data_IF_564172835978
#
_entry.id   IF_564172835978
#
_cell.length_a   1.000
_cell.length_b   1.000
_cell.length_c   1.000
_cell.angle_alpha   90.00
_cell.angle_beta   90.00
_cell.angle_gamma   90.00
#
_symmetry.space_group_name_H-M   'P 1'
#
loop_
_entity.id
_entity.type
_entity.pdbx_description
1 polymer ?
#
# COMPACT_ATOMS: atom_id res chain seq x y z
N UNK A 1 -31.23 26.09 21.84
CA UNK A 1 -29.77 26.04 22.37
C UNK A 1 -30.09 24.06 22.68
N UNK A 2 -29.30 23.50 21.30
CA UNK A 2 -28.24 23.11 21.61
C UNK A 2 -29.02 21.18 22.55
N UNK A 3 -28.80 20.44 21.50
CA UNK A 3 -27.83 19.36 21.13
C UNK A 3 -28.25 17.92 22.25
N UNK A 4 -28.06 16.65 22.06
CA UNK A 4 -26.94 15.81 21.02
C UNK A 4 -27.72 14.35 20.56
N UNK A 5 -27.10 14.27 19.65
CA UNK A 5 -25.89 13.11 19.52
C UNK A 5 -26.84 11.20 19.67
N UNK A 6 -27.26 10.82 19.03
CA UNK A 6 -27.04 9.40 18.16
C UNK A 6 -26.58 8.10 18.83
N UNK A 7 -26.40 7.09 18.86
CA UNK A 7 -26.24 5.67 18.03
C UNK A 7 -26.93 4.82 18.22
N UNK A 8 -27.58 3.78 17.73
CA UNK A 8 -27.41 2.23 17.61
C UNK A 8 -28.49 1.52 16.63
N UNK A 9 -27.53 1.30 15.82
CA UNK A 9 -28.03 -0.13 14.41
C UNK A 9 -29.51 -0.55 14.69
N UNK A 10 -30.18 -0.73 14.21
CA UNK A 10 -31.01 -1.70 13.44
C UNK A 10 -31.83 -1.59 12.41
N UNK A 11 -31.86 -2.46 11.72
CA UNK A 11 -32.80 -3.67 11.03
C UNK A 11 -33.12 -3.32 9.53
N UNK A 12 -32.73 -4.37 8.43
CA UNK A 12 -33.48 -5.41 7.83
C UNK A 12 -34.73 -4.81 7.39
N UNK A 13 -35.36 -4.72 6.55
CA UNK A 13 -36.39 -4.32 5.99
C UNK A 13 -37.33 -3.75 4.36
N UNK A 14 -36.13 -4.61 3.58
CA UNK A 14 -36.42 -4.66 2.19
C UNK A 14 -37.54 -4.97 1.66
N UNK A 15 -38.98 -3.93 1.68
CA UNK A 15 -40.01 -4.02 0.12
C UNK A 15 -39.44 -3.08 -0.93
N UNK A 16 -39.42 -4.13 -1.82
CA UNK A 16 -38.98 -3.53 -3.12
C UNK A 16 -39.52 -2.14 -3.50
N UNK A 17 -39.49 -1.32 -3.54
CA UNK A 17 -40.25 -0.32 -4.65
C UNK A 17 -39.34 -0.16 -6.15
N UNK A 18 -39.95 -0.08 -7.19
CA UNK A 18 -39.30 0.31 -8.06
C UNK A 18 -38.93 1.68 -8.44
N UNK A 19 -37.86 1.98 -8.42
CA UNK A 19 -36.71 2.78 -8.59
C UNK A 19 -37.53 3.67 -10.10
N UNK A 20 -38.27 4.88 -9.49
CA UNK A 20 -38.66 5.60 -10.65
C UNK A 20 -37.81 7.21 -10.43
N UNK A 21 -36.70 6.93 -10.33
CA UNK A 21 -36.06 8.59 -10.55
C UNK A 21 -34.81 8.23 -11.43
N UNK A 22 -34.42 9.16 -11.93
CA UNK A 22 -32.94 9.23 -13.02
C UNK A 22 -32.44 9.93 -12.28
N UNK A 23 -31.87 9.56 -11.22
CA UNK A 23 -30.43 10.63 -10.57
C UNK A 23 -29.66 10.14 -9.54
N UNK A 24 -29.77 8.91 -8.77
CA UNK A 24 -29.82 8.41 -7.95
C UNK A 24 -28.32 7.10 -8.40
N UNK A 25 -27.14 7.14 -8.81
CA UNK A 25 -25.87 6.75 -8.83
C UNK A 25 -25.39 7.00 -7.27
N UNK A 26 -25.40 6.60 -6.26
CA UNK A 26 -24.86 7.51 -5.13
C UNK A 26 -23.43 6.96 -5.13
N UNK A 27 -22.45 8.10 -5.51
CA UNK A 27 -21.15 7.71 -5.46
C UNK A 27 -21.00 7.21 -4.22
N UNK A 28 -20.21 6.32 -4.05
CA UNK A 28 -19.71 5.63 -3.13
C UNK A 28 -18.66 7.06 -2.61
N UNK A 29 -18.79 7.91 -1.47
CA UNK A 29 -17.69 9.10 -1.12
C UNK A 29 -16.25 8.78 -1.48
N UNK A 30 -16.00 7.50 -1.07
CA UNK A 30 -14.54 6.93 -1.08
C UNK A 30 -14.21 6.92 -2.57
N UNK A 31 -14.54 7.07 -3.91
CA UNK A 31 -13.93 6.81 -5.35
C UNK A 31 -13.88 8.54 -6.08
N UNK A 32 -14.71 9.32 -5.45
CA UNK A 32 -14.43 10.41 -5.55
C UNK A 32 -15.01 11.36 -4.04
N UNK A 33 -13.42 11.33 -3.58
CA UNK A 33 -13.26 12.42 -1.95
C UNK A 33 -13.16 13.80 -3.32
N UNK A 34 -14.51 14.50 -2.83
CA UNK A 34 -14.69 15.90 -3.27
C UNK A 34 -13.69 16.74 -2.25
N UNK A 35 -12.88 17.25 -2.46
CA UNK A 35 -12.19 18.41 -1.15
C UNK A 35 -13.57 18.80 -0.64
N UNK A 36 -13.97 18.86 0.85
CA UNK A 36 -14.43 19.98 1.24
C UNK A 36 -15.17 21.21 1.35
N UNK A 37 -14.14 21.95 0.64
CA UNK A 37 -14.28 23.50 -0.46
C UNK A 37 -15.69 23.47 -0.84
N UNK A 38 -16.20 24.72 -1.20
CA UNK A 38 -17.36 24.92 -1.75
C UNK A 38 -17.06 25.25 -3.30
N UNK A 39 -17.06 24.01 -3.80
CA UNK A 39 -16.49 23.67 -5.04
C UNK A 39 -17.99 23.54 -5.79
N UNK A 40 -18.19 24.48 -6.86
CA UNK A 40 -19.21 24.82 -7.49
C UNK A 40 -19.63 23.28 -8.09
N UNK A 41 -21.03 22.92 -8.13
CA UNK A 41 -21.52 21.59 -9.01
C UNK A 41 -21.01 21.09 -9.86
N UNK A 42 -20.85 22.40 -10.67
CA UNK A 42 -20.09 21.97 -12.31
C UNK A 42 -18.23 21.59 -11.92
N UNK A 43 -18.24 21.81 -11.12
CA UNK A 43 -16.60 21.66 -10.65
C UNK A 43 -16.67 19.93 -10.50
N UNK A 44 -17.99 20.08 -9.59
CA UNK A 44 -17.65 18.25 -9.22
C UNK A 44 -18.01 16.98 -10.31
N UNK A 45 -19.16 17.84 -10.99
CA UNK A 45 -19.32 17.08 -12.42
C UNK A 45 -18.34 16.51 -13.31
N UNK A 46 -17.61 17.94 -13.78
CA UNK A 46 -15.95 17.72 -14.28
C UNK A 46 -15.28 16.82 -13.54
N UNK A 47 -15.10 17.19 -12.70
CA UNK A 47 -13.97 16.21 -12.01
C UNK A 47 -14.88 14.32 -11.89
N UNK A 48 -15.70 14.48 -11.64
CA UNK A 48 -16.11 13.11 -11.78
C UNK A 48 -16.08 12.23 -13.18
N UNK A 49 -16.57 13.18 -14.23
CA UNK A 49 -16.26 12.64 -16.19
C UNK A 49 -14.59 12.39 -16.30
N UNK A 50 -13.87 13.50 -15.32
CA UNK A 50 -12.60 13.33 -15.76
C UNK A 50 -12.09 11.73 -14.86
N UNK A 51 -12.37 11.65 -13.95
CA UNK A 51 -12.17 10.50 -13.23
C UNK A 51 -12.62 9.07 -13.35
N UNK A 52 -13.76 8.94 -14.56
CA UNK A 52 -14.75 8.12 -15.37
C UNK A 52 -13.64 8.27 -16.36
N UNK A 53 -13.35 8.64 -17.15
CA UNK A 53 -12.67 9.14 -18.19
C UNK A 53 -11.04 8.29 -18.27
N UNK A 54 -10.29 8.47 -16.59
CA UNK A 54 -9.06 7.68 -16.63
C UNK A 54 -9.44 6.29 -16.38
N UNK A 55 -10.58 5.74 -15.78
CA UNK A 55 -10.68 4.15 -15.40
C UNK A 55 -11.00 3.65 -17.02
N UNK A 56 -11.74 4.02 -17.74
CA UNK A 56 -11.68 3.77 -19.17
C UNK A 56 -10.46 3.82 -20.01
N UNK A 57 -9.99 4.56 -19.74
CA UNK A 57 -8.55 4.95 -20.31
C UNK A 57 -7.61 3.63 -19.84
N UNK A 58 -7.56 3.09 -18.59
CA UNK A 58 -6.88 2.52 -17.61
C UNK A 58 -7.10 1.03 -18.41
N UNK A 59 -8.56 0.37 -18.34
CA UNK A 59 -9.08 -0.19 -18.95
C UNK A 59 -8.82 -0.41 -20.67
N UNK A 60 -8.51 0.24 -21.40
CA UNK A 60 -8.51 0.10 -22.78
C UNK A 60 -6.70 -0.03 -23.07
N UNK A 61 -6.19 1.02 -22.41
CA UNK A 61 -4.83 0.54 -22.54
C UNK A 61 -4.34 -0.72 -22.30
N UNK A 62 -4.91 -1.34 -21.24
CA UNK A 62 -4.80 -2.63 -20.73
C UNK A 62 -5.09 -3.78 -21.56
N UNK A 63 -6.07 -3.60 -22.48
CA UNK A 63 -6.68 -4.54 -23.65
C UNK A 63 -6.25 -5.80 -23.36
N UNK A 64 -4.75 -5.99 -23.50
CA UNK A 64 -4.48 -7.11 -23.71
C UNK A 64 -4.68 -8.23 -22.46
N UNK A 65 -4.04 -7.35 -21.30
CA UNK A 65 -4.74 -7.74 -19.84
C UNK A 65 -5.66 -8.08 -19.95
N UNK A 66 -7.00 -7.33 -19.60
CA UNK A 66 -7.97 -7.53 -19.70
C UNK A 66 -9.10 -8.61 -20.22
N UNK A 67 -8.39 -9.08 -21.47
CA UNK A 67 -8.63 -10.20 -22.58
C UNK A 67 -7.85 -11.42 -22.08
N UNK A 68 -6.86 -11.22 -21.50
CA UNK A 68 -6.36 -12.33 -20.78
C UNK A 68 -6.42 -12.71 -20.00
N UNK A 69 -7.07 -12.02 -19.12
CA UNK A 69 -7.73 -12.09 -17.52
C UNK A 69 -9.03 -12.30 -17.40
N UNK A 70 -10.08 -12.24 -18.66
CA UNK A 70 -11.51 -12.30 -19.44
C UNK A 70 -12.37 -11.52 -17.87
N UNK A 71 -11.52 -10.17 -17.81
CA UNK A 71 -12.28 -9.30 -16.71
C UNK A 71 -12.57 -10.01 -16.11
N UNK A 72 -11.86 -11.25 -15.28
CA UNK A 72 -11.52 -11.65 -13.09
C UNK A 72 -10.95 -10.94 -13.23
N UNK A 73 -11.34 -10.33 -11.00
CA UNK A 73 -11.39 -9.88 -10.48
C UNK A 73 -9.80 -9.42 -10.64
N UNK A 74 -8.42 -10.12 -10.52
CA UNK A 74 -7.18 -9.66 -11.24
C UNK A 74 -6.75 -8.44 -11.93
N UNK A 75 -8.18 -8.22 -12.94
CA UNK A 75 -8.02 -6.95 -13.81
C UNK A 75 -8.52 -5.82 -12.95
N UNK A 76 -9.60 -6.74 -12.19
CA UNK A 76 -9.95 -5.23 -11.72
C UNK A 76 -9.38 -4.87 -10.40
N UNK A 77 -8.44 -5.73 -9.96
CA UNK A 77 -7.22 -5.07 -8.92
C UNK A 77 -5.81 -4.24 -9.37
N UNK A 78 -5.75 -4.94 -10.85
CA UNK A 78 -4.96 -3.85 -11.85
C UNK A 78 -5.48 -2.42 -11.74
N UNK A 79 -6.40 -2.32 -12.01
CA UNK A 79 -7.73 -1.47 -12.53
C UNK A 79 -7.42 -0.36 -11.58
N UNK A 80 -8.03 -0.87 -10.17
CA UNK A 80 -8.15 0.22 -8.95
C UNK A 80 -6.14 0.41 -8.48
N UNK A 81 -5.55 -0.17 -8.70
CA UNK A 81 -4.24 0.10 -8.38
C UNK A 81 -4.14 0.94 -9.31
N UNK A 82 -4.24 1.57 -11.09
CA UNK A 82 -3.62 2.56 -11.60
C UNK A 82 -4.59 3.59 -11.52
N UNK A 83 -6.07 3.18 -10.82
CA UNK A 83 -6.83 4.24 -10.83
C UNK A 83 -6.75 5.38 -9.87
N UNK A 84 -6.57 6.45 -10.35
CA UNK A 84 -6.28 7.55 -9.68
C UNK A 84 -7.04 8.85 -8.69
N UNK A 85 -7.22 7.62 -7.62
CA UNK A 85 -8.20 8.09 -6.94
C UNK A 85 -7.95 8.48 -5.37
N UNK A 86 -8.49 9.53 -4.81
CA UNK A 86 -7.64 10.01 -3.27
C UNK A 86 -8.21 9.11 -2.40
N UNK A 87 -8.98 7.95 -2.66
CA UNK A 87 -8.73 6.54 -1.01
C UNK A 87 -8.79 5.40 -2.23
N UNK A 88 -8.15 4.63 -1.12
CA UNK A 88 -8.40 3.22 -1.44
C UNK A 88 -9.49 3.14 -2.68
N UNK A 89 -9.79 2.25 -3.47
CA UNK A 89 -10.76 1.73 -4.46
C UNK A 89 -10.46 0.07 -4.05
N UNK A 90 -11.57 -0.63 -3.89
CA UNK A 90 -12.12 -1.74 -4.15
C UNK A 90 -11.87 -2.19 -5.13
N UNK A 91 -11.40 -3.76 -5.78
CA UNK A 91 -11.45 -4.56 -6.83
C UNK A 91 -12.84 -4.38 -7.16
N UNK A 92 -13.98 -4.74 -6.71
CA UNK A 92 -15.33 -4.97 -6.47
C UNK A 92 -15.97 -3.77 -6.92
N UNK A 93 -15.08 -2.69 -5.69
CA UNK A 93 -16.31 -0.76 -6.62
C UNK A 93 -16.16 -0.69 -7.87
N UNK A 94 -14.19 -1.41 -8.13
CA UNK A 94 -14.39 -0.67 -9.90
C UNK A 94 -15.13 -1.30 -10.55
N UNK A 95 -15.32 -2.49 -10.53
CA UNK A 95 -15.85 -3.56 -11.78
C UNK A 95 -17.49 -3.09 -11.48
N UNK A 96 -18.35 -3.05 -10.55
CA UNK A 96 -19.19 -2.64 -9.96
C UNK A 96 -19.96 -1.11 -10.62
N UNK A 97 -18.61 -0.32 -10.33
CA UNK A 97 -18.64 1.36 -11.04
C UNK A 97 -18.84 0.60 -12.52
N UNK A 98 -17.93 0.30 -13.34
CA UNK A 98 -18.13 -0.32 -14.88
C UNK A 98 -19.20 -0.60 -15.60
N UNK A 99 -19.86 -1.53 -14.72
CA UNK A 99 -21.01 -2.28 -15.10
C UNK A 99 -22.29 -1.68 -15.02
N UNK A 100 -22.12 -0.47 -14.05
CA UNK A 100 -23.02 0.69 -13.53
C UNK A 100 -23.40 1.38 -14.73
N UNK A 101 -22.19 1.93 -15.18
CA UNK A 101 -21.68 2.93 -16.50
C UNK A 101 -22.34 2.38 -17.77
N UNK A 102 -21.78 0.75 -18.03
CA UNK A 102 -22.35 -0.05 -19.22
C UNK A 102 -23.58 -0.08 -19.03
N UNK A 103 -24.35 -0.54 -18.11
CA UNK A 103 -25.65 -0.30 -17.74
C UNK A 103 -26.56 0.63 -18.15
N UNK A 104 -26.17 1.64 -17.62
CA UNK A 104 -26.75 2.93 -17.94
C UNK A 104 -26.78 3.52 -19.59
N UNK A 105 -25.41 2.77 -20.32
CA UNK A 105 -24.95 2.82 -21.72
C UNK A 105 -25.82 2.17 -22.68
N UNK A 106 -26.28 1.15 -22.37
CA UNK A 106 -27.61 0.38 -22.94
C UNK A 106 -29.05 1.04 -23.20
N UNK A 107 -29.01 1.55 -21.34
CA UNK A 107 -30.39 2.60 -21.41
C UNK A 107 -30.71 3.63 -22.11
N UNK A 108 -29.37 4.61 -22.65
CA UNK A 108 -29.41 5.11 -23.31
C UNK A 108 -29.94 5.80 -24.78
N UNK A 109 -30.91 6.25 -25.04
CA UNK A 109 -31.50 6.41 -26.14
C UNK A 109 -30.52 7.17 -27.41
N UNK A 110 -30.55 6.41 -28.30
CA UNK A 110 -30.08 6.82 -29.85
C UNK A 110 -30.63 8.58 -30.15
N UNK A 111 -29.72 9.49 -30.36
CA UNK A 111 -29.94 10.92 -30.56
C UNK A 111 -29.67 12.20 -30.18
N UNK A 112 -28.63 11.58 -29.34
CA UNK A 112 -27.88 12.79 -28.02
C UNK A 112 -26.27 12.93 -28.87
N UNK A 113 -25.66 14.13 -28.78
CA UNK A 113 -24.19 14.24 -29.13
C UNK A 113 -23.35 12.80 -28.12
N UNK A 114 -22.74 12.63 -28.99
CA UNK A 114 -21.67 11.66 -28.36
C UNK A 114 -20.68 12.58 -27.79
N UNK A 115 -20.43 12.56 -26.37
CA UNK A 115 -19.33 13.19 -25.73
C UNK A 115 -17.84 12.38 -25.79
N UNK A 116 -17.05 12.59 -25.31
CA UNK A 116 -15.73 11.50 -25.17
C UNK A 116 -15.83 10.47 -24.36
N UNK A 117 -16.18 10.53 -23.06
CA UNK A 117 -16.85 9.45 -22.11
C UNK A 117 -17.40 8.40 -22.73
N UNK A 118 -18.60 8.85 -23.72
CA UNK A 118 -19.16 7.59 -24.30
C UNK A 118 -18.78 6.88 -25.25
N UNK A 119 -17.75 7.84 -25.85
CA UNK A 119 -16.97 7.02 -26.79
C UNK A 119 -16.08 6.25 -26.10
N UNK A 120 -15.03 6.61 -24.63
CA UNK A 120 -14.39 5.34 -23.93
C UNK A 120 -15.06 4.11 -23.92
N UNK A 121 -16.10 4.53 -23.34
CA UNK A 121 -17.35 3.18 -23.10
C UNK A 121 -17.85 2.50 -23.87
N UNK A 122 -18.14 3.22 -25.40
CA UNK A 122 -18.74 2.33 -26.31
C UNK A 122 -17.38 1.62 -27.01
N UNK A 123 -16.26 1.81 -26.68
CA UNK A 123 -15.24 1.09 -27.36
C UNK A 123 -14.94 0.14 -26.14
N UNK A 124 -14.87 0.86 -25.04
CA UNK A 124 -14.78 -0.39 -24.00
C UNK A 124 -15.89 -1.27 -23.55
N UNK A 125 -17.31 -1.21 -23.98
CA UNK A 125 -18.20 -2.67 -24.33
C UNK A 125 -17.73 -3.39 -25.20
N UNK A 126 -17.36 -2.94 -26.95
CA UNK A 126 -16.98 -3.77 -27.59
C UNK A 126 -15.40 -4.55 -27.26
N UNK A 127 -14.44 -3.91 -26.02
CA UNK A 127 -13.89 -4.96 -25.64
C UNK A 127 -14.11 -5.90 -25.05
N UNK A 128 -15.33 -5.69 -23.94
CA UNK A 128 -15.88 -6.85 -23.30
C UNK A 128 -16.32 -7.72 -24.11
N UNK A 129 -17.74 -7.43 -25.19
CA UNK A 129 -18.24 -8.33 -26.10
C UNK A 129 -16.85 -9.13 -27.16
N UNK A 130 -15.80 -8.84 -27.42
CA UNK A 130 -14.61 -9.44 -27.85
C UNK A 130 -14.27 -10.48 -26.75
N UNK A 131 -14.01 -10.63 -25.56
CA UNK A 131 -13.74 -11.16 -24.43
C UNK A 131 -14.59 -12.39 -23.76
N UNK A 132 -15.89 -11.94 -24.11
CA UNK A 132 -16.99 -12.53 -24.10
C UNK A 132 -16.66 -13.67 -25.35
N UNK A 133 -16.75 -13.29 -26.43
CA UNK A 133 -16.72 -13.94 -28.02
C UNK A 133 -15.07 -15.04 -28.12
N UNK A 134 -14.26 -14.90 -27.31
CA UNK A 134 -13.14 -15.64 -27.47
C UNK A 134 -13.28 -17.03 -26.45
N UNK A 135 -14.19 -17.11 -26.14
CA UNK A 135 -14.76 -18.87 -25.44
C UNK A 135 -13.75 -18.49 -23.79
N UNK A 136 -14.12 -20.20 -23.38
CA UNK A 136 -13.33 -20.21 -22.63
C UNK A 136 -11.88 -20.55 -22.26
N UNK A 137 -11.23 -20.15 -22.34
CA UNK A 137 -10.01 -20.68 -22.51
C UNK A 137 -9.51 -20.96 -21.22
N UNK A 138 -8.63 -22.11 -20.84
CA UNK A 138 -8.89 -21.87 -19.61
C UNK A 138 -6.81 -21.90 -18.64
N UNK A 139 -6.07 -21.66 -19.17
CA UNK A 139 -5.19 -20.62 -18.78
C UNK A 139 -5.05 -19.22 -19.39
N UNK A 140 -4.62 -18.46 -18.39
CA UNK A 140 -3.83 -17.21 -18.34
C UNK A 140 -2.82 -17.07 -19.04
N UNK A 141 -2.59 -16.20 -20.12
CA UNK A 141 -0.86 -16.01 -20.70
C UNK A 141 -0.81 -14.70 -20.91
N UNK A 142 -0.26 -13.79 -20.45
CA UNK A 142 0.06 -12.60 -21.06
C UNK A 142 1.46 -12.58 -21.85
N UNK A 143 1.01 -13.19 -23.03
CA UNK A 143 2.14 -12.82 -24.09
C UNK A 143 2.42 -11.08 -24.29
N UNK A 144 3.08 -10.65 -23.37
CA UNK A 144 3.06 -8.87 -24.13
C UNK A 144 4.16 -9.38 -25.56
N UNK A 145 3.63 -8.52 -26.21
CA UNK A 145 4.45 -8.71 -27.57
C UNK A 145 5.77 -7.74 -27.22
N UNK A 146 6.79 -8.10 -27.27
CA UNK A 146 8.09 -7.05 -27.00
C UNK A 146 8.04 -6.19 -27.85
N UNK A 147 7.16 -6.28 -28.92
CA UNK A 147 7.25 -4.33 -29.48
C UNK A 147 6.49 -3.08 -29.10
N UNK A 148 6.10 -3.59 -27.64
CA UNK A 148 5.43 -2.86 -26.72
C UNK A 148 6.32 -2.65 -25.77
N UNK A 149 6.97 -3.30 -25.35
CA UNK A 149 8.05 -2.95 -24.14
C UNK A 149 9.60 -2.08 -24.81
N UNK A 150 9.24 -0.72 -24.88
CA UNK A 150 9.25 0.66 -25.39
C UNK A 150 10.74 -0.37 -26.03
N UNK A 151 11.52 0.35 -27.01
CA UNK A 151 12.55 0.97 -27.67
C UNK A 151 13.87 1.50 -26.84
N UNK A 152 13.81 1.84 -25.39
CA UNK A 152 14.92 1.64 -24.15
C UNK A 152 15.29 0.75 -23.61
N UNK A 153 14.65 -0.54 -23.97
CA UNK A 153 15.39 -2.06 -24.14
C UNK A 153 16.38 -2.12 -24.62
N UNK A 154 16.02 -1.65 -26.22
CA UNK A 154 17.12 -1.90 -27.14
C UNK A 154 18.30 -1.69 -26.85
N UNK A 155 18.40 -0.29 -25.78
CA UNK A 155 19.92 0.28 -25.55
C UNK A 155 20.62 -0.53 -24.44
N UNK A 156 19.96 -0.96 -23.63
CA UNK A 156 20.30 -1.74 -22.19
C UNK A 156 20.87 -3.37 -22.38
N UNK A 157 19.64 -3.74 -22.99
CA UNK A 157 19.27 -5.37 -23.52
C UNK A 157 20.09 -5.62 -24.61
N UNK A 158 21.19 -5.39 -25.05
CA UNK A 158 22.15 -5.65 -26.36
C UNK A 158 23.10 -7.21 -25.34
N UNK A 159 22.15 -7.46 -24.61
CA UNK A 159 23.14 -9.00 -23.79
C UNK A 159 22.28 -9.77 -23.37
N UNK A 160 21.84 -10.55 -23.76
CA UNK A 160 21.55 -12.14 -23.46
C UNK A 160 19.70 -12.19 -23.99
N UNK A 161 19.59 -11.70 -24.96
CA UNK A 161 18.60 -13.01 -25.74
C UNK A 161 19.44 -13.72 -26.52
N UNK A 162 19.61 -15.16 -25.62
CA UNK A 162 19.42 -16.69 -25.91
C UNK A 162 18.07 -16.50 -26.46
N UNK A 163 18.09 -17.19 -27.51
CA UNK A 163 16.52 -17.40 -28.20
C UNK A 163 15.92 -18.19 -28.40
N UNK A 164 15.03 -17.98 -27.17
CA UNK A 164 13.80 -18.50 -26.32
C UNK A 164 12.64 -18.91 -28.05
N UNK A 165 13.12 -20.21 -28.10
CA UNK A 165 12.00 -21.11 -29.12
C UNK A 165 10.40 -20.20 -28.97
N UNK A 166 10.04 -19.67 -29.92
CA UNK A 166 8.44 -19.14 -29.41
C UNK A 166 7.50 -20.37 -29.27
N UNK A 167 8.13 -21.26 -29.36
CA UNK A 167 7.29 -22.86 -29.12
C UNK A 167 6.72 -22.60 -27.32
N UNK A 168 7.81 -22.07 -26.44
CA UNK A 168 8.13 -22.32 -25.24
C UNK A 168 7.83 -20.43 -24.26
N UNK A 169 6.85 -19.89 -24.92
CA UNK A 169 6.68 -18.85 -23.81
C UNK A 169 6.59 -19.03 -22.52
N UNK A 170 7.21 -18.91 -21.33
CA UNK A 170 7.20 -18.78 -20.03
C UNK A 170 5.69 -18.17 -19.65
N UNK A 171 5.55 -18.83 -18.62
CA UNK A 171 3.88 -18.36 -18.21
C UNK A 171 4.75 -17.17 -17.23
N UNK A 172 3.95 -15.76 -17.63
CA UNK A 172 4.54 -14.61 -16.80
C UNK A 172 3.25 -13.53 -16.94
N UNK A 173 2.78 -13.35 -15.36
CA UNK A 173 4.30 -13.88 -14.32
C UNK A 173 3.58 -15.32 -13.77
N UNK A 174 5.06 -15.98 -13.16
CA UNK A 174 4.34 -17.38 -12.56
C UNK A 174 3.14 -17.91 -11.76
N UNK A 175 2.80 -18.76 -11.98
CA UNK A 175 1.16 -19.16 -11.54
C UNK A 175 1.16 -19.06 -10.15
N UNK A 176 2.17 -19.14 -9.36
CA UNK A 176 2.40 -19.47 -7.71
C UNK A 176 2.62 -17.69 -7.42
N UNK A 177 2.41 -16.82 -7.99
CA UNK A 177 1.71 -15.56 -7.78
C UNK A 177 0.18 -15.35 -7.55
N UNK A 178 0.09 -14.48 -6.57
CA UNK A 178 -1.24 -14.15 -6.38
C UNK A 178 -2.02 -12.94 -6.90
N UNK A 179 -3.24 -13.10 -6.86
CA UNK A 179 -3.78 -11.91 -7.88
C UNK A 179 -2.93 -10.61 -7.83
N UNK A 180 -3.10 -10.15 -6.21
CA UNK A 180 -2.45 -8.76 -5.45
C UNK A 180 -1.27 -8.81 -6.72
N UNK A 181 -0.61 -9.45 -6.34
CA UNK A 181 0.80 -9.71 -6.90
C UNK A 181 0.90 -9.69 -8.40
N UNK A 182 0.16 -10.31 -8.78
CA UNK A 182 0.05 -10.29 -10.55
C UNK A 182 0.00 -8.72 -10.69
N UNK A 183 -1.00 -7.90 -9.75
CA UNK A 183 -2.03 -6.98 -10.45
C UNK A 183 -0.29 -6.09 -10.01
N UNK A 184 0.41 -5.98 -9.39
CA UNK A 184 1.39 -5.07 -9.06
C UNK A 184 2.45 -5.46 -10.38
N UNK A 185 2.85 -6.83 -10.71
CA UNK A 185 3.97 -6.88 -11.49
C UNK A 185 3.45 -6.77 -13.04
N UNK A 186 2.15 -6.17 -13.53
CA UNK A 186 1.46 -5.99 -14.38
C UNK A 186 1.37 -4.57 -14.92
N UNK A 187 2.21 -3.82 -13.60
CA UNK A 187 2.31 -1.97 -13.74
C UNK A 187 3.35 -2.09 -15.35
N UNK A 188 2.95 -1.11 -15.41
CA UNK A 188 3.92 -0.67 -17.07
C UNK A 188 5.59 -0.72 -16.62
N UNK A 189 5.67 0.34 -16.07
CA UNK A 189 6.74 0.59 -14.94
C UNK A 189 8.02 -0.53 -14.69
N UNK A 190 6.94 -1.93 -13.97
CA UNK A 190 7.65 -2.57 -13.25
C UNK A 190 7.58 -3.55 -14.66
N UNK A 191 6.56 -4.07 -15.53
CA UNK A 191 6.46 -5.41 -16.22
C UNK A 191 7.71 -5.08 -17.68
N UNK A 192 7.70 -3.59 -17.70
CA UNK A 192 8.43 -3.01 -18.98
C UNK A 192 10.18 -3.67 -18.49
N UNK A 193 10.39 -4.07 -17.39
CA UNK A 193 11.75 -3.72 -16.81
C UNK A 193 11.77 -5.34 -16.59
N UNK A 194 10.80 -5.84 -16.24
CA UNK A 194 11.06 -7.16 -15.19
C UNK A 194 10.66 -8.80 -16.22
N UNK A 195 9.75 -8.10 -17.48
CA UNK A 195 9.22 -9.74 -18.36
C UNK A 195 10.39 -10.05 -18.09
N UNK A 196 9.68 -11.80 -17.71
CA UNK A 196 10.81 -12.85 -18.23
C UNK A 196 12.01 -13.24 -17.38
N UNK A 197 12.01 -12.14 -16.04
CA UNK A 197 12.53 -12.66 -14.88
C UNK A 197 12.26 -13.69 -13.95
N UNK A 198 12.83 -14.42 -13.47
CA UNK A 198 12.07 -16.05 -12.85
C UNK A 198 13.41 -16.17 -11.92
N UNK A 199 12.47 -16.92 -10.46
CA UNK A 199 13.97 -17.67 -10.03
C UNK A 199 14.42 -18.32 -10.63
N UNK A 200 14.59 -19.08 -11.62
CA UNK A 200 15.58 -19.78 -12.26
C UNK A 200 17.01 -18.86 -13.37
N UNK A 201 16.34 -17.79 -13.23
CA UNK A 201 17.36 -16.24 -13.88
C UNK A 201 18.48 -16.14 -12.87
N UNK A 202 19.86 -16.82 -13.64
CA UNK A 202 20.93 -16.71 -12.84
C UNK A 202 21.44 -15.34 -13.10
N UNK A 203 21.57 -14.89 -11.89
CA UNK A 203 21.99 -13.21 -11.80
C UNK A 203 23.59 -13.16 -11.71
N UNK A 204 24.28 -12.81 -12.52
CA UNK A 204 25.93 -13.38 -12.27
C UNK A 204 26.58 -11.59 -12.34
N UNK A 205 25.90 -10.68 -12.43
CA UNK A 205 26.61 -8.80 -12.50
C UNK A 205 25.35 -8.41 -11.97
N UNK A 206 26.12 -7.30 -11.61
CA UNK A 206 25.33 -5.89 -10.50
C UNK A 206 24.12 -5.23 -12.14
N UNK A 207 24.82 -5.08 -13.10
CA UNK A 207 23.83 -4.61 -14.14
C UNK A 207 22.60 -5.50 -14.72
N UNK A 208 22.34 -6.71 -14.18
CA UNK A 208 21.36 -7.59 -14.40
C UNK A 208 20.51 -7.09 -13.08
N UNK A 209 20.42 -6.32 -11.80
CA UNK A 209 19.47 -6.06 -10.80
C UNK A 209 19.00 -4.47 -11.39
N UNK A 210 18.03 -4.32 -10.91
CA UNK A 210 17.12 -3.03 -10.42
C UNK A 210 18.48 -2.60 -9.88
N UNK A 211 18.42 -1.15 -9.96
CA UNK A 211 19.22 -0.22 -9.03
C UNK A 211 18.81 0.00 -8.01
N UNK A 212 19.52 -0.37 -6.74
CA UNK A 212 18.91 -0.22 -5.59
C UNK A 212 18.23 0.89 -5.06
N UNK A 213 17.21 1.13 -4.92
CA UNK A 213 16.36 2.64 -4.34
C UNK A 213 17.51 2.59 -3.13
N UNK A 214 17.57 4.39 -3.47
CA UNK A 214 18.23 4.91 -2.32
C UNK A 214 17.04 5.88 -1.65
N UNK A 215 17.57 6.65 -0.72
CA UNK A 215 16.71 7.80 0.21
C UNK A 215 16.22 9.09 -0.89
N UNK A 216 15.88 8.85 -2.05
CA UNK A 216 15.68 10.08 -2.87
C UNK A 216 14.87 8.93 -3.88
N UNK A 217 14.70 7.56 -4.08
CA UNK A 217 13.79 6.92 -4.59
C UNK A 217 12.31 6.86 -4.71
N UNK A 218 11.94 6.76 -5.69
CA UNK A 218 10.32 7.34 -6.48
C UNK A 218 9.73 5.81 -5.91
N UNK A 219 8.33 5.85 -5.46
CA UNK A 219 8.07 5.17 -4.69
C UNK A 219 7.71 3.84 -5.77
N UNK A 220 6.97 4.08 -6.94
CA UNK A 220 7.43 2.85 -8.33
C UNK A 220 9.00 2.29 -7.99
N UNK A 221 10.11 3.02 -8.06
CA UNK A 221 11.10 2.35 -8.43
C UNK A 221 11.62 0.91 -7.21
N UNK A 222 11.02 1.44 -5.77
CA UNK A 222 11.13 0.69 -4.88
C UNK A 222 10.47 -0.60 -4.99
N UNK A 223 8.93 -0.10 -5.26
CA UNK A 223 8.13 -1.20 -6.00
C UNK A 223 8.90 -2.17 -7.14
N UNK A 224 9.57 -1.66 -8.07
CA UNK A 224 10.04 -2.29 -9.09
C UNK A 224 11.55 -3.49 -8.43
N UNK A 225 12.01 -3.03 -7.12
CA UNK A 225 13.14 -3.55 -6.52
C UNK A 225 12.33 -4.43 -6.03
N UNK A 226 11.26 -4.39 -5.36
CA UNK A 226 10.84 -5.27 -4.58
C UNK A 226 9.85 -6.70 -4.94
N UNK A 227 9.39 -6.41 -6.56
CA UNK A 227 8.81 -6.60 -7.32
C UNK A 227 10.09 -7.97 -7.77
N UNK A 228 11.17 -7.15 -8.30
CA UNK A 228 12.48 -7.83 -8.73
C UNK A 228 12.74 -9.06 -7.79
N UNK A 229 12.87 -9.07 -6.42
CA UNK A 229 13.20 -9.11 -5.44
C UNK A 229 12.19 -10.73 -4.76
N UNK A 230 10.69 -10.28 -5.26
CA UNK A 230 10.04 -11.70 -5.39
C UNK A 230 9.99 -12.41 -6.35
N UNK A 231 10.18 -11.98 -7.45
CA UNK A 231 10.80 -12.63 -8.58
C UNK A 231 11.33 -13.62 -8.72
N UNK A 232 12.87 -13.40 -8.19
CA UNK A 232 14.06 -13.95 -8.26
C UNK A 232 14.41 -14.86 -6.86
N UNK A 233 13.65 -14.77 -6.20
CA UNK A 233 13.30 -15.91 -4.74
C UNK A 233 12.49 -16.30 -4.82
N UNK A 234 11.36 -16.34 -5.06
CA UNK A 234 9.83 -17.27 -5.33
C UNK A 234 9.28 -17.98 -6.07
N UNK A 235 9.33 -19.20 -5.96
CA UNK A 235 8.93 -20.61 -6.38
C UNK A 235 7.35 -21.02 -5.99
N UNK A 236 7.40 -22.08 -6.78
CA UNK A 236 5.80 -22.44 -5.90
C UNK A 236 5.87 -23.11 -4.42
N UNK A 237 7.16 -23.25 -4.17
CA UNK A 237 7.27 -23.91 -2.54
C UNK A 237 7.26 -22.88 -1.89
N UNK A 238 7.45 -21.15 -2.13
CA UNK A 238 7.81 -20.22 -1.07
C UNK A 238 7.21 -20.26 0.24
N UNK A 239 7.90 -20.01 0.99
CA UNK A 239 7.47 -19.89 2.84
C UNK A 239 7.03 -17.97 3.20
N UNK A 240 7.78 -17.38 2.33
CA UNK A 240 7.77 -15.82 2.84
C UNK A 240 6.53 -15.47 1.51
N UNK A 241 6.75 -14.20 1.98
CA UNK A 241 5.88 -13.27 0.51
C UNK A 241 6.16 -11.95 0.99
N UNK A 242 6.31 -11.02 -0.10
CA UNK A 242 6.71 -9.35 -0.68
C UNK A 242 5.87 -8.81 -0.51
N UNK A 243 5.39 -7.49 -0.06
CA UNK A 243 4.54 -6.98 -0.43
C UNK A 243 5.78 -5.84 -0.99
N UNK A 244 4.91 -5.66 -2.42
CA UNK A 244 5.60 -5.03 -3.54
C UNK A 244 5.23 -3.59 -3.44
N UNK A 245 4.19 -3.44 -2.39
CA UNK A 245 4.02 -1.84 -2.16
C UNK A 245 4.69 -1.06 -1.12
N UNK A 246 5.41 -0.04 -1.41
CA UNK A 246 6.20 0.52 -0.40
C UNK A 246 5.27 0.56 0.82
N UNK A 247 5.48 1.02 2.11
CA UNK A 247 4.10 1.05 3.40
C UNK A 247 4.59 2.35 3.40
N UNK A 248 4.33 3.60 3.57
CA UNK A 248 4.59 4.89 3.65
C UNK A 248 3.75 5.65 4.66
N UNK A 249 2.29 5.25 4.25
CA UNK A 249 1.45 6.06 5.35
C UNK A 249 0.50 5.31 6.46
N UNK A 250 0.22 6.46 7.21
CA UNK A 250 -0.75 5.30 8.69
C UNK A 250 -1.96 4.53 7.96
N UNK A 251 -2.45 5.82 7.17
CA UNK A 251 -4.09 5.43 6.96
C UNK A 251 -4.31 6.43 5.67
N UNK A 252 -5.23 6.34 4.87
CA UNK A 252 -6.40 6.83 3.86
C UNK A 252 -6.01 8.47 4.18
N UNK A 253 -6.02 9.23 5.00
CA UNK A 253 -6.34 10.50 5.18
C UNK A 253 -4.63 11.29 5.09
N UNK A 254 -3.63 10.35 5.53
CA UNK A 254 -2.71 10.86 5.55
C UNK A 254 -1.96 10.57 3.99
N UNK A 255 -2.29 9.67 3.75
CA UNK A 255 -1.63 9.39 2.04
C UNK A 255 -2.72 10.41 1.38
N UNK A 256 -3.43 10.59 1.53
CA UNK A 256 -4.35 11.62 0.80
C UNK A 256 -3.85 13.36 0.92
N UNK A 257 -3.35 13.73 2.24
CA UNK A 257 -3.04 14.82 1.97
C UNK A 257 -2.04 14.64 1.56
N UNK A 258 -0.54 13.74 1.51
CA UNK A 258 0.49 13.85 0.27
C UNK A 258 0.32 13.61 -1.21
N UNK A 259 -0.44 13.30 -1.49
CA UNK A 259 -1.15 12.99 -3.16
C UNK A 259 -0.54 14.17 -3.36
N UNK A 260 -0.83 15.63 -3.41
CA UNK A 260 -0.62 16.33 -4.18
C UNK A 260 0.58 16.83 -4.06
N UNK A 261 1.18 16.67 -2.95
CA UNK A 261 2.88 17.41 -2.42
C UNK A 261 3.37 16.45 -3.32
N UNK A 262 3.20 15.28 -3.58
CA UNK A 262 3.70 13.92 -3.95
C UNK A 262 4.21 13.65 -5.76
N UNK A 263 2.69 14.95 -6.11
CA UNK A 263 2.35 14.88 -7.92
C UNK A 263 1.57 13.65 -8.12
N UNK A 264 1.64 13.13 -6.82
CA UNK A 264 0.37 11.50 -7.16
C UNK A 264 1.24 10.34 -6.80
N UNK A 265 2.22 10.53 -6.72
CA UNK A 265 3.20 9.11 -6.46
C UNK A 265 2.87 7.92 -4.88
N UNK A 266 2.28 9.09 -4.14
CA UNK A 266 1.57 8.79 -2.72
C UNK A 266 0.37 7.10 -3.22
N UNK A 267 -0.10 7.26 -4.30
CA UNK A 267 -0.96 6.13 -4.62
C UNK A 267 -0.25 5.09 -4.81
N UNK A 268 0.68 5.09 -5.09
CA UNK A 268 1.79 4.00 -5.21
C UNK A 268 2.52 3.00 -3.99
N UNK A 269 1.95 3.77 -2.36
CA UNK A 269 2.13 3.67 -1.21
C UNK A 269 0.95 3.06 -0.98
N UNK A 270 1.22 1.58 -0.33
CA UNK A 270 0.03 1.57 1.51
C UNK A 270 0.18 2.46 2.51
N UNK A 271 -0.89 1.94 3.04
CA UNK A 271 -0.94 1.75 4.69
C UNK A 271 -0.58 1.00 5.37
N UNK A 272 0.02 1.10 6.67
CA UNK A 272 0.08 0.58 7.99
C UNK A 272 -1.09 -0.78 7.91
N UNK A 273 -2.33 -0.05 7.43
CA UNK A 273 -3.22 -1.06 7.81
C UNK A 273 -3.63 -1.94 6.72
N UNK A 274 -3.46 -1.33 5.20
CA UNK A 274 -3.31 -2.13 3.55
C UNK A 274 -2.33 -3.28 4.33
N UNK A 275 -1.42 -2.82 4.01
CA UNK A 275 -0.18 -4.38 4.88
C UNK A 275 -0.54 -5.43 5.78
N UNK A 276 -0.76 -4.78 6.50
CA UNK A 276 -1.40 -5.41 8.12
C UNK A 276 -2.94 -6.79 7.50
N UNK A 277 -3.78 -6.19 6.64
CA UNK A 277 -4.84 -7.00 6.22
C UNK A 277 -4.13 -8.27 4.99
N UNK A 278 -3.51 -7.00 4.06
CA UNK A 278 -2.81 -8.05 3.05
C UNK A 278 -1.70 -9.31 3.83
N UNK A 279 -1.29 -9.07 4.98
CA UNK A 279 -0.25 -10.03 5.57
C UNK A 279 -1.02 -11.19 5.93
N UNK A 280 -2.40 -10.62 6.79
CA UNK A 280 -2.95 -11.95 7.46
C UNK A 280 -3.36 -12.69 6.38
N UNK A 281 -3.92 -11.97 5.42
CA UNK A 281 -4.68 -12.78 3.95
C UNK A 281 -3.51 -13.85 3.70
N UNK A 282 -1.96 -13.60 3.29
CA UNK A 282 -1.12 -14.32 2.96
C UNK A 282 -0.71 -15.70 3.84
N UNK A 283 -0.29 -15.31 5.57
CA UNK A 283 -0.81 -16.34 6.42
C UNK A 283 -1.89 -16.82 6.35
N UNK A 284 -3.55 -16.93 6.07
CA UNK A 284 -3.99 -17.85 5.78
C UNK A 284 -3.94 -18.73 4.40
N UNK A 285 -3.22 -17.72 3.61
CA UNK A 285 -2.65 -19.12 2.53
C UNK A 285 -1.64 -20.48 2.61
N UNK A 286 -1.20 -20.28 3.75
CA UNK A 286 0.35 -20.90 4.27
C UNK A 286 0.82 -20.27 4.08
N UNK A 287 1.60 -18.95 4.13
CA UNK A 287 2.89 -18.48 4.47
C UNK A 287 2.95 -18.50 5.86
N UNK A 288 4.25 -18.63 5.93
CA UNK A 288 4.89 -18.57 7.30
C UNK A 288 6.12 -17.07 7.61
N UNK A 289 6.04 -16.56 6.62
CA UNK A 289 6.65 -15.03 6.95
C UNK A 289 5.90 -13.91 5.74
N UNK A 290 6.11 -12.99 5.89
CA UNK A 290 5.70 -11.41 4.72
C UNK A 290 6.81 -10.24 5.56
N UNK A 291 7.35 -9.78 4.47
CA UNK A 291 8.32 -9.06 4.52
C UNK A 291 7.74 -8.03 3.48
N UNK A 292 8.01 -6.42 4.11
CA UNK A 292 7.71 -5.48 3.40
C UNK A 292 8.67 -4.11 3.69
N UNK A 293 8.47 -3.20 3.08
CA UNK A 293 9.71 -1.77 3.20
C UNK A 293 8.91 -0.92 3.75
N UNK A 294 9.24 -0.50 4.52
CA UNK A 294 8.10 0.90 5.11
C UNK A 294 9.17 1.90 4.79
N UNK A 295 8.56 3.17 4.00
CA UNK A 295 9.59 4.34 3.37
C UNK A 295 8.78 5.69 3.50
N UNK A 296 9.42 6.87 4.48
CA UNK A 296 9.03 7.51 5.14
C UNK A 296 9.30 8.97 4.69
N UNK A 297 9.04 10.17 4.48
CA UNK A 297 9.28 11.49 4.36
C UNK A 297 9.68 11.58 6.00
N UNK A 298 10.93 12.62 6.15
CA UNK A 298 11.33 13.24 7.45
C UNK A 298 10.47 14.24 7.30
N UNK A 299 9.30 15.13 7.79
CA UNK A 299 8.76 16.42 7.93
C UNK A 299 9.88 17.14 8.89
N UNK A 300 10.76 18.03 8.78
CA UNK A 300 11.50 18.78 9.20
C UNK A 300 10.39 19.78 9.19
N UNK A 301 9.98 20.21 10.10
CA UNK A 301 8.53 21.19 10.66
C UNK A 301 10.12 22.69 10.52
N UNK A 302 9.91 23.47 9.24
CA UNK A 302 10.65 24.80 9.72
C UNK A 302 10.28 25.44 11.33
N UNK A 303 11.17 25.51 11.78
CA UNK A 303 11.44 26.04 12.86
C UNK A 303 9.85 26.90 13.16
N UNK A 304 9.21 26.75 13.73
CA UNK A 304 7.74 27.78 13.95
C UNK A 304 7.99 28.65 15.48
N UNK A 305 9.36 28.55 15.94
CA UNK A 305 9.77 29.65 17.09
C UNK A 305 9.70 30.96 16.45
N UNK A 306 9.45 31.41 15.07
CA UNK A 306 9.40 32.70 14.51
C UNK A 306 8.04 32.82 14.55
N UNK A 307 7.33 33.40 15.54
CA UNK A 307 6.06 34.11 16.07
C UNK A 307 5.88 35.44 14.97
N UNK A 308 5.79 35.42 13.15
CA UNK A 308 5.35 36.09 12.76
C UNK A 308 3.30 35.71 12.35
N UNK A 309 2.73 36.26 13.30
CA UNK A 309 1.42 36.46 12.68
C UNK A 309 1.07 37.20 11.16
N UNK A 310 0.49 36.24 10.36
CA UNK A 310 -0.55 36.28 9.32
C UNK A 310 -0.22 36.35 7.94
N UNK A 311 -0.74 35.55 7.61
CA UNK A 311 -0.96 35.67 5.68
C UNK A 311 -0.63 34.74 4.87
N UNK A 312 -0.95 34.20 4.19
CA UNK A 312 -0.69 33.08 2.86
C UNK A 312 -0.18 31.68 2.39
N UNK A 313 -1.05 30.61 2.37
CA UNK A 313 -0.34 29.65 2.33
C UNK A 313 0.50 29.57 1.40
N UNK A 314 1.36 29.10 1.92
CA UNK A 314 2.99 28.81 1.47
C UNK A 314 3.16 27.43 1.72
N UNK A 315 2.16 26.48 0.39
CA UNK A 315 2.42 24.95 0.49
C UNK A 315 4.26 24.52 0.62
N UNK A 316 4.40 24.61 1.61
CA UNK A 316 5.86 24.00 1.58
C UNK A 316 6.48 22.85 1.32
N UNK A 317 6.48 22.58 -0.38
CA UNK A 317 7.13 21.02 -0.66
C UNK A 317 8.60 20.77 0.05
N UNK A 318 8.58 20.09 0.71
CA UNK A 318 9.78 19.58 1.03
C UNK A 318 11.08 19.77 0.46
N UNK A 319 11.88 20.17 0.92
CA UNK A 319 13.30 20.86 0.59
C UNK A 319 14.08 19.75 0.51
N UNK A 320 14.46 19.76 -0.94
CA UNK A 320 15.29 18.46 -1.93
C UNK A 320 16.21 18.09 -1.28
N UNK A 321 16.45 18.87 0.06
CA UNK A 321 17.80 18.26 0.67
C UNK A 321 17.80 17.07 2.14
N UNK A 322 16.58 16.43 2.08
CA UNK A 322 16.35 15.83 3.20
C UNK A 322 16.29 14.17 2.78
N UNK A 323 16.93 13.45 2.91
CA UNK A 323 16.92 12.16 2.55
C UNK A 323 15.23 11.25 3.17
N UNK A 324 14.62 9.91 2.38
CA UNK A 324 14.04 9.56 2.92
C UNK A 324 14.35 8.20 4.11
N UNK A 325 13.87 7.95 5.11
CA UNK A 325 14.12 6.90 6.16
C UNK A 325 13.15 5.58 5.51
N UNK A 326 13.95 4.56 5.46
CA UNK A 326 13.51 3.03 5.10
C UNK A 326 13.67 2.88 6.69
N UNK A 327 12.68 1.81 7.23
CA UNK A 327 12.53 0.56 7.83
C UNK A 327 11.98 -0.45 6.80
N UNK A 328 13.02 -1.72 6.64
CA UNK A 328 12.22 -3.31 6.45
C UNK A 328 11.68 -3.85 7.77
N UNK A 329 10.49 -4.47 7.36
CA UNK A 329 9.62 -5.18 8.49
C UNK A 329 9.35 -6.35 7.48
N UNK A 330 9.49 -7.51 8.98
CA UNK A 330 9.50 -8.88 8.84
C UNK A 330 8.70 -9.14 9.73
N UNK A 331 7.23 -10.20 9.56
CA UNK A 331 6.49 -10.20 10.05
C UNK A 331 6.88 -12.14 9.96
N UNK A 332 7.16 -13.02 11.44
CA UNK A 332 7.04 -14.59 10.54
C UNK A 332 6.27 -14.80 12.02
N UNK A 333 5.88 -16.30 11.20
CA UNK A 333 4.80 -17.19 12.10
C UNK A 333 5.78 -18.37 12.92
N UNK A 334 5.68 -18.03 14.51
CA UNK A 334 7.08 -19.27 15.02
C UNK A 334 5.69 -20.14 15.87
N UNK A 335 4.35 -20.46 15.96
CA UNK A 335 3.65 -21.22 16.56
C UNK A 335 2.26 -20.81 15.90
N UNK A 336 1.00 -21.92 16.19
CA UNK A 336 -0.53 -21.95 16.30
C UNK A 336 -0.74 -20.59 16.29
N UNK A 337 -0.93 -19.77 15.07
CA UNK A 337 -1.48 -18.12 15.48
C UNK A 337 -0.51 -17.28 16.12
N UNK A 338 1.20 -17.94 16.62
CA UNK A 338 1.70 -16.98 17.27
C UNK A 338 3.06 -16.31 16.38
N UNK A 339 2.55 -15.04 16.18
CA UNK A 339 3.52 -14.34 15.48
C UNK A 339 5.24 -13.32 15.68
N UNK A 340 6.01 -13.22 15.13
CA UNK A 340 6.65 -12.23 15.76
C UNK A 340 6.92 -11.09 14.52
N UNK A 341 7.43 -10.28 15.28
CA UNK A 341 7.35 -9.20 14.02
C UNK A 341 8.95 -8.62 14.54
N UNK A 342 9.97 -8.35 12.90
CA UNK A 342 11.09 -8.18 13.35
C UNK A 342 11.29 -7.03 12.53
N UNK A 343 11.42 -5.86 13.19
CA UNK A 343 12.26 -4.49 12.32
C UNK A 343 13.87 -3.76 12.37
N UNK A 344 14.63 -3.81 10.89
CA UNK A 344 15.81 -3.40 11.01
C UNK A 344 15.56 -1.90 11.75
N UNK A 345 16.94 -1.72 12.26
CA UNK A 345 16.98 0.15 12.77
C UNK A 345 17.22 0.54 11.47
N UNK A 346 16.52 1.76 11.39
CA UNK A 346 16.95 3.09 10.89
C UNK A 346 17.06 3.69 12.13
N UNK A 347 18.39 4.15 12.53
CA UNK A 347 18.95 4.73 13.31
C UNK A 347 18.52 6.18 12.69
N UNK A 348 17.64 7.08 13.74
CA UNK A 348 17.27 8.38 13.54
C UNK A 348 15.59 8.64 12.93
N UNK A 349 14.85 9.38 14.08
CA UNK A 349 13.77 10.28 13.90
C UNK A 349 13.32 10.38 12.84
N UNK A 350 11.68 9.70 13.05
CA UNK A 350 10.45 10.17 12.40
C UNK A 350 9.71 10.88 12.99
N UNK A 351 9.13 12.38 12.55
CA UNK A 351 8.00 12.60 12.88
C UNK A 351 7.03 12.37 12.04
N UNK A 352 5.96 12.19 12.25
CA UNK A 352 4.28 12.07 11.82
C UNK A 352 4.33 12.93 10.81
N UNK A 353 3.75 12.66 9.82
CA UNK A 353 3.45 14.24 8.89
C UNK A 353 2.66 14.43 9.39
N UNK A 354 1.61 13.88 10.16
CA UNK A 354 0.43 14.17 10.81
C UNK A 354 0.52 14.09 12.45
N UNK A 355 1.41 15.14 13.15
CA UNK A 355 1.76 14.98 14.85
C UNK A 355 0.10 14.90 15.45
N UNK A 356 -0.52 15.07 15.11
CA UNK A 356 -1.61 15.86 15.90
C UNK A 356 -2.37 13.66 16.01
N UNK A 357 -2.30 13.52 14.28
CA UNK A 357 -3.35 11.99 14.09
C UNK A 357 -2.92 11.32 15.64
N UNK A 358 -1.08 11.31 15.74
CA UNK A 358 -0.47 10.61 16.54
C UNK A 358 -0.84 11.11 18.42
N UNK A 359 -0.97 12.37 18.59
CA UNK A 359 -1.42 12.95 19.90
C UNK A 359 -2.78 12.30 20.01
N UNK A 360 -3.82 12.06 19.41
CA UNK A 360 -5.18 11.79 19.31
C UNK A 360 -5.62 10.67 19.24
N UNK A 361 -4.48 9.62 18.53
CA UNK A 361 -5.21 8.07 18.49
C UNK A 361 -3.67 7.35 19.75
N UNK A 362 -2.99 7.73 19.92
CA UNK A 362 -1.38 7.14 20.90
C UNK A 362 -1.31 7.69 21.84
N UNK A 363 -2.18 9.58 22.30
CA UNK A 363 -1.61 10.10 23.39
C UNK A 363 -0.61 10.61 23.57
N UNK A 364 0.00 10.84 22.58
CA UNK A 364 1.36 11.47 22.60
C UNK A 364 1.82 12.01 20.91
N UNK A 365 2.80 12.28 20.87
CA UNK A 365 3.82 12.73 19.43
C UNK A 365 4.74 11.88 19.49
N UNK A 366 4.97 11.18 18.00
CA UNK A 366 5.88 10.59 17.56
C UNK A 366 6.64 11.23 17.48
N UNK A 367 7.83 11.35 17.55
CA UNK A 367 9.00 12.57 17.17
C UNK A 367 10.36 11.65 17.34
N UNK A 368 10.55 11.05 17.39
CA UNK A 368 11.50 9.28 17.08
C UNK A 368 10.93 8.23 16.13
N UNK A 369 12.59 7.85 15.62
CA UNK A 369 11.90 6.55 14.74
C UNK A 369 11.19 5.31 15.74
N UNK A 370 11.74 5.93 16.78
CA UNK A 370 11.15 4.32 18.34
C UNK A 370 10.02 4.47 18.02
N UNK A 371 9.05 5.76 18.44
CA UNK A 371 7.57 6.19 18.18
C UNK A 371 6.91 5.59 17.43
N UNK A 372 7.42 5.58 15.94
CA UNK A 372 7.31 4.88 14.72
C UNK A 372 7.18 3.00 15.08
N UNK A 373 8.09 2.70 15.62
CA UNK A 373 8.32 1.35 15.84
C UNK A 373 7.08 0.91 16.91
N UNK A 374 6.84 1.83 17.73
CA UNK A 374 5.91 1.38 18.69
C UNK A 374 4.45 1.34 18.21
N UNK A 375 4.40 2.34 17.50
CA UNK A 375 2.88 2.50 17.28
C UNK A 375 2.84 1.18 15.70
N UNK A 376 3.97 1.05 15.12
CA UNK A 376 3.36 0.11 14.21
C UNK A 376 3.58 -1.76 14.97
N UNK A 377 4.14 -1.50 15.75
CA UNK A 377 4.56 -2.99 16.40
C UNK A 377 2.66 -3.09 17.71
N UNK A 378 2.28 -1.59 17.85
CA UNK A 378 0.48 -1.82 18.45
C UNK A 378 -0.21 -2.19 17.26
N UNK A 379 -0.16 -1.30 15.99
CA UNK A 379 -0.96 -1.75 14.56
C UNK A 379 -1.28 -3.29 14.47
N UNK A 380 0.40 -3.65 14.70
CA UNK A 380 0.10 -4.75 14.17
C UNK A 380 0.10 -6.07 15.04
N UNK A 381 0.07 -5.46 16.37
CA UNK A 381 -0.44 -6.43 17.32
C UNK A 381 -1.61 -6.80 17.45
N UNK A 382 -3.08 -5.49 17.13
CA UNK A 382 -4.35 -5.34 17.02
C UNK A 382 -4.87 -6.94 16.50
N UNK A 383 -4.13 -7.28 14.88
CA UNK A 383 -4.63 -7.53 14.15
C UNK A 383 -3.19 -9.61 13.86
N UNK A 384 -2.56 -9.79 14.80
CA UNK A 384 -1.60 -10.61 14.76
C UNK A 384 -0.95 -10.89 16.89
N UNK A 385 -1.38 -12.04 17.08
CA UNK A 385 -0.78 -12.45 18.38
C UNK A 385 0.86 -12.33 18.10
N UNK A 386 1.13 -10.86 18.38
CA UNK A 386 3.03 -10.59 18.69
C UNK A 386 3.32 -11.49 20.13
N UNK A 387 4.34 -12.10 20.07
CA UNK A 387 4.85 -12.85 21.18
C UNK A 387 5.95 -12.52 21.52
N UNK A 388 6.88 -11.72 20.28
CA UNK A 388 8.28 -11.01 20.65
C UNK A 388 8.01 -10.13 19.59
N UNK A 389 8.82 -8.94 19.56
CA UNK A 389 9.18 -7.67 19.00
C UNK A 389 10.71 -7.93 18.93
N UNK A 390 11.37 -7.99 17.92
CA UNK A 390 12.72 -7.36 17.66
C UNK A 390 13.32 -6.21 16.48
N UNK A 391 13.91 -5.70 17.07
CA UNK A 391 14.58 -4.17 16.60
C UNK A 391 16.26 -4.29 16.78
N UNK A 392 16.28 -3.04 15.53
CA UNK A 392 17.42 -2.73 16.02
C UNK A 392 18.52 -3.12 14.55
N UNK A 393 19.91 -3.60 14.51
CA UNK A 393 20.96 -4.34 13.96
C UNK A 393 21.36 -4.00 13.09
N UNK A 394 22.30 -4.50 12.72
CA UNK A 394 23.36 -4.37 11.83
C UNK A 394 22.89 -5.53 10.78
N UNK A 395 22.43 -5.05 9.51
CA UNK A 395 21.82 -6.13 8.34
C UNK A 395 23.16 -6.12 7.83
N UNK A 396 23.44 -7.55 7.35
CA UNK A 396 24.31 -7.81 6.85
C UNK A 396 24.12 -7.63 4.99
N UNK A 397 24.87 -6.69 3.93
CA UNK A 397 24.76 -6.45 2.48
C UNK A 397 24.94 -8.10 2.02
N UNK A 398 23.07 -7.77 1.78
CA UNK A 398 22.97 -8.69 0.67
C UNK A 398 23.27 -8.92 -0.76
N UNK A 399 23.97 -7.77 -1.14
CA UNK A 399 24.53 -7.51 -2.39
C UNK A 399 26.05 -7.50 -2.43
N UNK A 400 26.89 -7.66 -1.76
CA UNK A 400 28.53 -7.18 -1.45
C UNK A 400 28.82 -8.45 -2.63
N UNK A 401 28.65 -10.05 -2.55
CA UNK A 401 29.10 -10.89 -3.23
C UNK A 401 28.75 -10.32 -5.20
N UNK A 402 27.97 -9.19 -5.14
CA UNK A 402 27.85 -8.21 -6.79
C UNK A 402 28.52 -7.26 -7.08
N UNK A 403 29.37 -6.41 -6.00
CA UNK A 403 30.22 -5.65 -5.89
C UNK A 403 29.48 -4.06 -5.71
N UNK A 404 27.62 -4.41 -5.07
CA UNK A 404 27.40 -3.64 -4.85
C UNK A 404 27.37 -2.72 -3.50
N UNK A 405 27.90 -1.52 -2.92
CA UNK A 405 27.50 -1.32 -1.36
C UNK A 405 26.64 -0.46 -1.52
N UNK A 406 26.45 -0.32 -0.06
CA UNK A 406 24.48 0.14 0.78
C UNK A 406 25.37 1.66 1.16
N UNK A 407 24.56 2.28 0.54
CA UNK A 407 24.91 4.07 0.52
C UNK A 407 24.11 4.51 1.91
N UNK A 408 22.69 3.80 2.56
CA UNK A 408 21.96 4.82 2.67
C UNK A 408 20.99 3.27 3.67
N UNK A 409 20.57 4.30 4.64
CA UNK A 409 19.32 3.37 5.39
C UNK A 409 18.39 2.36 4.16
N UNK A 410 18.11 3.37 3.30
CA UNK A 410 16.87 2.89 2.46
C UNK A 410 17.66 1.51 1.62
N UNK A 411 19.17 1.38 1.44
CA UNK A 411 19.45 0.31 0.27
C UNK A 411 20.19 -0.61 1.38
N UNK A 412 19.83 -0.54 2.66
CA UNK A 412 20.22 -1.83 4.16
C UNK A 412 18.86 -2.26 4.19
N UNK A 413 17.89 -1.50 4.08
CA UNK A 413 16.23 -1.76 4.36
C UNK A 413 16.32 -2.54 3.53
N UNK A 414 16.61 -2.40 2.26
CA UNK A 414 16.46 -3.35 0.95
C UNK A 414 17.26 -5.02 0.66
N UNK A 415 17.77 -4.11 1.86
CA UNK A 415 19.16 -6.04 1.93
C UNK A 415 18.40 -6.27 2.93
N UNK A 416 17.68 -6.16 3.76
CA UNK A 416 17.31 -7.01 5.11
C UNK A 416 15.53 -7.30 4.29
N UNK A 417 15.01 -6.79 3.50
CA UNK A 417 13.51 -7.37 3.21
C UNK A 417 14.32 -8.39 1.74
N UNK A 418 15.55 -8.46 0.84
CA UNK A 418 15.98 -9.31 0.20
C UNK A 418 16.70 -10.79 0.76
N UNK A 419 17.36 -10.57 2.29
CA UNK A 419 17.56 -11.45 2.86
C UNK A 419 16.12 -12.33 3.53
N UNK A 420 15.33 -11.61 3.47
CA UNK A 420 14.10 -12.38 4.27
C UNK A 420 13.79 -12.74 3.42
N UNK A 421 13.25 -12.38 1.85
CA UNK A 421 12.57 -12.99 0.84
C UNK A 421 13.21 -14.57 1.11
N UNK A 422 14.76 -14.81 0.94
CA UNK A 422 15.74 -15.52 0.83
C UNK A 422 15.17 -16.52 2.50
N UNK A 423 14.85 -15.83 3.14
CA UNK A 423 14.74 -16.88 4.33
C UNK A 423 15.68 -17.00 4.97
N UNK A 424 16.77 -15.77 5.16
CA UNK A 424 17.64 -15.58 5.73
C UNK A 424 18.27 -14.84 7.12
N UNK A 425 16.80 -14.59 7.15
CA UNK A 425 17.10 -13.75 8.60
C UNK A 425 17.14 -14.16 9.42
N UNK A 426 17.47 -14.57 10.51
CA UNK A 426 18.08 -15.26 12.01
C UNK A 426 16.50 -15.79 12.46
N UNK A 427 16.53 -17.20 12.80
CA UNK A 427 15.10 -17.47 13.16
C UNK A 427 15.31 -17.26 15.03
N UNK A 428 16.42 -17.73 15.20
CA UNK A 428 16.70 -17.99 17.03
C UNK A 428 17.78 -16.92 16.64
N UNK A 429 18.13 -16.16 18.32
CA UNK A 429 19.00 -15.14 19.04
C UNK A 429 19.65 -14.49 17.55
N UNK A 430 18.71 -13.08 17.43
CA UNK A 430 19.13 -12.19 16.11
C UNK A 430 20.19 -11.52 17.02
N UNK A 431 20.77 -11.64 18.58
CA UNK A 431 22.17 -10.94 18.74
C UNK A 431 23.69 -12.01 18.48
N UNK A 432 23.24 -13.21 18.02
CA UNK A 432 24.49 -14.14 18.15
C UNK A 432 25.12 -14.30 16.56
N UNK A 433 24.45 -13.63 15.79
CA UNK A 433 24.59 -14.21 14.12
C UNK A 433 25.52 -12.49 13.49
N UNK A 434 25.57 -11.61 14.60
CA UNK A 434 26.06 -10.13 13.57
C UNK A 434 25.12 -9.35 13.28
N UNK A 435 23.91 -10.22 13.41
CA UNK A 435 23.27 -8.82 13.52
C UNK A 435 22.35 -7.93 14.40
N UNK A 436 22.84 -7.89 15.67
CA UNK A 436 22.67 -7.10 16.12
C UNK A 436 21.37 -6.77 16.91
N UNK A 437 20.25 -7.33 16.86
CA UNK A 437 19.43 -6.93 17.01
C UNK A 437 19.10 -7.47 18.64
N UNK A 438 18.07 -6.75 19.16
CA UNK A 438 17.70 -6.39 20.29
C UNK A 438 15.92 -7.03 20.50
N UNK A 439 15.76 -8.11 21.21
CA UNK A 439 14.43 -8.35 21.78
C UNK A 439 13.59 -7.46 22.58
N UNK A 440 15.07 -6.69 23.54
CA UNK A 440 13.96 -5.74 24.42
C UNK A 440 13.08 -4.62 24.01
N UNK A 441 12.06 -4.39 24.61
CA UNK A 441 11.04 -3.33 24.01
C UNK A 441 11.84 -1.85 24.64
N UNK A 442 12.60 -1.04 23.97
CA UNK A 442 13.36 -0.11 24.79
C UNK A 442 12.43 1.09 25.89
N UNK A 443 13.14 1.32 27.34
CA UNK A 443 12.37 1.92 27.94
C UNK A 443 12.12 3.54 27.26
N UNK A 444 12.07 3.60 26.24
CA UNK A 444 11.98 4.95 25.63
C UNK A 444 10.85 5.02 24.37
N UNK A 445 10.02 3.54 24.38
CA UNK A 445 9.07 3.32 23.86
C UNK A 445 7.72 3.99 24.64
N UNK A 446 7.59 5.23 24.49
CA UNK A 446 6.50 6.15 25.37
C UNK A 446 5.27 5.04 24.95
N UNK A 447 4.95 4.49 24.26
CA UNK A 447 3.62 4.12 23.55
C UNK A 447 3.21 2.81 24.34
N UNK A 448 4.25 2.14 24.67
CA UNK A 448 3.83 0.75 25.11
C UNK A 448 3.18 0.45 26.52
N UNK A 449 4.13 1.17 26.95
CA UNK A 449 3.55 1.27 28.52
C UNK A 449 2.75 1.27 29.47
N UNK A 450 1.63 2.09 28.46
CA UNK A 450 0.14 3.19 29.41
C UNK A 450 -0.92 1.98 29.77
N UNK A 451 -1.39 0.95 29.00
CA UNK A 451 -2.17 0.37 28.40
C UNK A 451 -2.77 -0.92 29.85
N UNK A 452 -1.78 -1.17 30.24
CA UNK A 452 -1.92 -2.16 31.99
C UNK A 452 -1.50 -1.40 33.15
N UNK A 453 -2.09 -0.42 33.27
CA UNK A 453 -2.33 0.42 34.65
C UNK A 453 -3.44 0.78 34.92
N UNK A 454 -4.72 0.43 33.91
CA UNK A 454 -6.19 1.53 34.01
C UNK A 454 -7.05 0.12 34.35
N UNK A 455 -7.14 -0.69 34.43
CA UNK A 455 -7.66 -1.69 34.80
C UNK A 455 -8.17 -2.85 35.82
N UNK A 456 -7.35 -2.63 37.06
CA UNK A 456 -7.39 -2.80 38.61
C UNK A 456 -7.49 -1.44 39.74
N UNK A 457 -8.38 -1.13 39.27
CA UNK A 457 -8.98 -0.31 40.32
C UNK A 457 -10.79 -0.34 40.34
N UNK A 458 -11.07 -1.46 41.54
CA UNK A 458 -12.68 -2.16 41.79
C UNK A 458 -12.67 -1.24 42.87
N UNK A 459 -13.82 -0.62 42.30
CA UNK A 459 -14.51 0.42 42.92
C UNK A 459 -14.79 -0.39 44.71
N UNK A 460 -13.87 -0.18 45.60
CA UNK A 460 -14.68 -0.11 46.37
C UNK A 460 -14.21 0.75 47.51
N UNK A 461 -14.99 1.95 47.24
CA UNK A 461 -15.47 3.31 48.38
C UNK A 461 -16.38 2.68 49.09
N UNK A 462 -16.18 2.23 50.56
CA UNK A 462 -17.25 2.35 51.94
C UNK A 462 -17.65 3.34 51.88
N UNK A 463 -19.21 3.49 51.75
CA UNK A 463 -19.77 4.86 52.41
C UNK A 463 -19.73 4.63 53.86
N UNK A 464 -18.63 5.33 54.77
CA UNK A 464 -18.87 5.88 56.20
C UNK A 464 -18.99 6.71 55.90
N UNK A 465 -20.35 6.90 56.85
CA UNK A 465 -21.20 8.12 56.81
C UNK A 465 -20.85 8.35 58.80
N UNK A 466 -20.23 8.89 58.97
CA UNK A 466 -20.19 10.30 60.04
C UNK A 466 -19.28 11.41 59.72
N UNK A 467 -19.70 12.68 59.92
CA UNK A 467 -20.54 13.16 60.76
C UNK A 467 -20.10 14.01 61.36
N UNK A 468 -20.35 15.38 61.55
CA UNK A 468 -20.27 16.58 62.13
C UNK A 468 -18.64 17.46 61.63
N UNK A 469 -19.37 18.68 61.70
CA UNK A 469 -20.20 19.84 62.38
C UNK A 469 -19.41 21.43 61.69
N UNK A 470 -19.82 22.53 62.03
CA UNK A 470 -19.62 23.85 61.83
C UNK A 470 -18.22 24.47 61.08
N UNK A 471 -18.64 25.24 60.54
CA UNK A 471 -18.73 26.70 61.06
C UNK A 471 -19.56 27.67 59.48
N UNK A 472 -20.17 28.74 60.17
CA UNK A 472 -20.72 29.90 59.33
C UNK A 472 -19.57 31.10 59.30
N UNK A 473 -19.57 31.84 58.28
CA UNK A 473 -19.64 33.34 57.61
C UNK A 473 -18.15 33.85 58.82
N UNK A 474 -16.99 34.37 57.92
CA UNK A 474 -16.80 35.90 57.52
C UNK A 474 -16.25 36.22 56.34
#
# INVERSE_FOLDING_TARGET
MVATTANALRRRGSVARPIQDKRDVVWSDTAILIPHCDADRKSLDSLAEQKLRQLFQICLRSRTFYLAARGKNVFWQFASEHWDTFGYVSPEEAENFIDSCVACRERWSIGRTRGESARLLDEFVRMHEEMLARGAKRRYRIAIRPSSISLALRKNTRRSTSCVSPATAALWPPEHFTKQEVAWLCHDHIISQLYGITFDTKLTKAGQFPQIPNANAHPLDIRLFLAFTALVNFDSHRNTSICMAPITFWDDDERRDWYRATGGAARFCWTTWEFSQWAKNEFRRGREAVAGLCHFVSPDLPNLSSSSLMSHSTQHCATEDEPWKCVGVLIRKVGNDSYQLVMEDAHHHRVSAKPGYYGDTYGGYADTGMDFKAALLEDVATLFNITAFWHGGDVPNAFEGLGICLRDTVSSSCSFVFLAAQGKVPTQDLSEEGWEFSQNIPEQMTYWEERDEYLTEEDTTECDDSGSEYCEDR
#
